data_IF_172696628251
#
_entry.id   IF_172696628251
#
_cell.length_a   1.000
_cell.length_b   1.000
_cell.length_c   1.000
_cell.angle_alpha   90.00
_cell.angle_beta   90.00
_cell.angle_gamma   90.00
#
_symmetry.space_group_name_H-M   'P 1'
#
loop_
_entity.id
_entity.type
_entity.pdbx_description
1 polymer ?
#
# COMPACT_ATOMS: atom_id res chain seq x y z
N UNK A 1 -14.92 -9.61 -22.25
CA UNK A 1 -14.82 -8.53 -22.98
C UNK A 1 -15.97 -9.17 -23.88
N UNK A 2 -16.05 -10.00 -24.45
CA UNK A 2 -17.20 -9.93 -25.59
C UNK A 2 -18.56 -10.78 -24.60
N UNK A 3 -18.58 -11.34 -23.28
CA UNK A 3 -19.70 -11.40 -22.49
C UNK A 3 -20.32 -9.81 -22.00
N UNK A 4 -19.32 -9.09 -21.87
CA UNK A 4 -19.52 -7.90 -21.03
C UNK A 4 -20.37 -6.92 -22.29
N UNK A 5 -19.87 -7.07 -23.39
CA UNK A 5 -20.18 -6.25 -25.03
C UNK A 5 -21.57 -6.81 -24.71
N UNK A 6 -21.65 -8.37 -24.99
CA UNK A 6 -23.27 -8.63 -25.31
C UNK A 6 -24.52 -7.98 -23.71
N UNK A 7 -23.26 -7.88 -23.07
CA UNK A 7 -24.51 -7.48 -21.78
C UNK A 7 -24.98 -6.04 -22.34
N UNK A 8 -23.72 -5.09 -22.45
CA UNK A 8 -23.84 -4.15 -22.49
C UNK A 8 -24.92 -3.33 -23.27
N UNK A 9 -24.63 -4.23 -24.70
CA UNK A 9 -25.66 -4.34 -25.69
C UNK A 9 -27.30 -4.43 -24.67
N UNK A 10 -27.66 -6.04 -24.03
CA UNK A 10 -29.00 -6.53 -23.94
C UNK A 10 -29.29 -4.84 -22.59
N UNK A 11 -28.32 -4.39 -22.00
CA UNK A 11 -28.61 -2.78 -21.25
C UNK A 11 -29.00 -2.25 -21.65
N UNK A 12 -28.50 -1.53 -23.47
CA UNK A 12 -28.97 -0.27 -24.28
C UNK A 12 -30.34 -0.75 -24.66
N UNK A 13 -30.57 -2.50 -25.06
CA UNK A 13 -32.17 -2.68 -25.75
C UNK A 13 -32.91 -2.35 -24.79
N UNK A 14 -32.58 -2.83 -23.00
CA UNK A 14 -33.34 -2.60 -22.41
C UNK A 14 -33.79 -1.20 -22.27
N UNK A 15 -32.74 -0.26 -21.56
CA UNK A 15 -33.28 1.42 -21.60
C UNK A 15 -34.02 1.66 -22.71
N UNK A 16 -33.58 0.86 -24.03
CA UNK A 16 -34.28 2.13 -25.64
C UNK A 16 -35.23 2.01 -25.30
N UNK A 17 -35.95 0.84 -24.89
CA UNK A 17 -37.26 0.21 -24.76
C UNK A 17 -38.24 1.04 -23.67
N UNK A 18 -37.61 1.02 -22.85
CA UNK A 18 -38.43 1.65 -21.53
C UNK A 18 -37.98 3.44 -21.79
N UNK A 19 -37.37 3.85 -22.28
CA UNK A 19 -37.35 5.22 -22.84
C UNK A 19 -38.05 5.38 -23.96
N UNK A 20 -38.68 4.55 -24.66
CA UNK A 20 -40.08 4.37 -26.06
C UNK A 20 -41.33 4.16 -25.43
N UNK A 21 -41.31 3.48 -24.42
CA UNK A 21 -42.64 3.56 -23.53
C UNK A 21 -42.63 4.63 -22.60
N UNK A 22 -41.81 5.42 -22.24
CA UNK A 22 -41.94 6.34 -21.08
C UNK A 22 -42.25 7.34 -21.87
N UNK A 23 -41.64 7.85 -23.03
CA UNK A 23 -42.18 8.69 -24.37
C UNK A 23 -43.25 8.72 -24.89
N UNK A 24 -43.75 7.64 -25.08
CA UNK A 24 -45.46 7.03 -25.62
C UNK A 24 -46.17 7.70 -24.72
N UNK A 25 -46.12 7.27 -23.31
CA UNK A 25 -46.75 7.43 -21.92
C UNK A 25 -46.90 9.16 -21.88
N UNK A 26 -45.82 9.78 -22.06
CA UNK A 26 -45.85 11.18 -21.89
C UNK A 26 -46.69 12.11 -23.21
N UNK A 27 -46.03 11.24 -23.91
CA UNK A 27 -46.96 11.58 -25.28
C UNK A 27 -48.69 11.76 -25.52
N UNK A 28 -49.08 10.14 -24.71
CA UNK A 28 -50.41 10.19 -23.95
C UNK A 28 -50.83 10.69 -23.32
N UNK A 29 -50.31 11.02 -21.89
CA UNK A 29 -50.72 12.19 -21.29
C UNK A 29 -50.55 13.53 -21.34
N UNK A 30 -49.80 14.00 -22.20
CA UNK A 30 -49.69 15.81 -22.80
C UNK A 30 -50.85 16.13 -23.39
N UNK A 31 -51.93 14.64 -23.82
CA UNK A 31 -53.24 15.47 -24.34
C UNK A 31 -54.91 15.23 -23.64
N UNK A 32 -54.29 14.50 -22.42
CA UNK A 32 -55.43 15.04 -20.80
C UNK A 32 -54.79 16.42 -20.05
N UNK A 33 -55.11 17.46 -19.69
CA UNK A 33 -54.97 18.20 -19.13
C UNK A 33 -56.13 18.44 -17.58
N UNK A 34 -54.77 17.62 -16.85
CA UNK A 34 -55.23 17.65 -15.38
C UNK A 34 -54.64 16.73 -14.43
N UNK A 35 -53.46 16.63 -14.68
CA UNK A 35 -52.32 16.70 -13.04
C UNK A 35 -51.24 17.02 -13.69
N UNK A 36 -51.33 18.16 -12.91
CA UNK A 36 -49.67 18.84 -13.00
C UNK A 36 -49.21 18.11 -12.19
N UNK A 37 -48.74 17.48 -11.51
CA UNK A 37 -48.04 16.83 -10.10
C UNK A 37 -47.17 15.57 -10.80
N UNK A 38 -48.60 14.90 -11.82
CA UNK A 38 -47.68 13.15 -12.27
C UNK A 38 -46.99 13.20 -13.68
N UNK A 39 -47.04 14.49 -14.43
CA UNK A 39 -45.85 14.82 -15.56
C UNK A 39 -44.20 15.03 -15.27
N UNK A 40 -44.25 16.13 -14.02
CA UNK A 40 -43.05 16.00 -13.21
C UNK A 40 -42.52 14.94 -13.05
N UNK A 41 -42.71 13.88 -12.47
CA UNK A 41 -42.19 12.66 -11.91
C UNK A 41 -41.88 11.83 -12.92
N UNK A 42 -42.90 11.85 -14.23
CA UNK A 42 -42.66 11.07 -15.59
C UNK A 42 -41.40 11.61 -16.15
N UNK A 43 -41.65 13.08 -16.61
CA UNK A 43 -40.16 13.56 -17.05
C UNK A 43 -39.05 13.55 -16.67
N UNK A 44 -39.06 13.28 -14.97
CA UNK A 44 -37.91 13.12 -14.56
C UNK A 44 -37.35 11.57 -14.33
N UNK A 45 -37.93 10.73 -14.52
CA UNK A 45 -37.89 9.12 -14.85
C UNK A 45 -37.33 9.42 -16.32
N UNK A 46 -38.04 10.07 -17.13
CA UNK A 46 -37.98 9.66 -18.35
C UNK A 46 -36.59 10.45 -18.38
N UNK A 47 -35.88 11.56 -17.93
CA UNK A 47 -34.91 12.23 -18.04
C UNK A 47 -33.85 11.59 -17.73
N UNK A 48 -33.79 10.34 -16.07
CA UNK A 48 -32.98 9.93 -15.82
C UNK A 48 -32.68 8.50 -16.73
N UNK A 49 -33.69 7.65 -17.44
CA UNK A 49 -33.48 7.10 -18.32
C UNK A 49 -32.73 7.15 -19.90
N UNK A 50 -33.28 8.61 -20.37
CA UNK A 50 -32.30 8.85 -21.38
C UNK A 50 -31.09 9.67 -20.94
N UNK A 51 -30.93 9.54 -19.97
CA UNK A 51 -28.90 9.71 -19.34
C UNK A 51 -28.02 8.63 -19.17
N UNK A 52 -29.23 7.80 -18.77
CA UNK A 52 -29.19 6.30 -18.29
C UNK A 52 -28.57 5.70 -19.84
N UNK A 53 -29.43 5.56 -20.84
CA UNK A 53 -29.58 5.30 -22.36
C UNK A 53 -28.16 5.81 -22.87
N UNK A 54 -28.13 6.77 -23.11
CA UNK A 54 -26.83 7.91 -23.62
C UNK A 54 -25.66 7.72 -22.45
N UNK A 55 -25.21 7.10 -21.66
CA UNK A 55 -24.20 6.82 -20.45
C UNK A 55 -23.98 5.05 -21.02
N UNK A 56 -25.13 4.61 -21.37
CA UNK A 56 -24.49 2.97 -21.47
C UNK A 56 -24.42 3.00 -23.32
N UNK A 57 -24.63 4.03 -24.43
CA UNK A 57 -24.18 3.97 -25.63
C UNK A 57 -23.11 4.51 -25.70
N UNK A 58 -22.64 5.33 -24.41
CA UNK A 58 -20.97 5.94 -24.59
C UNK A 58 -20.31 4.54 -23.96
N UNK A 59 -20.58 4.18 -23.56
CA UNK A 59 -19.97 3.13 -22.74
C UNK A 59 -19.65 1.69 -23.86
N UNK A 60 -20.33 1.71 -24.31
CA UNK A 60 -20.75 0.74 -25.31
C UNK A 60 -19.56 0.96 -26.72
N UNK A 61 -20.05 2.72 -27.72
CA UNK A 61 -18.96 2.92 -27.72
C UNK A 61 -17.41 2.64 -27.83
N UNK A 62 -16.75 3.00 -26.31
CA UNK A 62 -15.86 3.36 -25.83
C UNK A 62 -15.36 1.65 -26.14
N UNK A 63 -16.01 0.74 -25.34
CA UNK A 63 -15.49 -0.99 -25.95
C UNK A 63 -15.51 -1.35 -27.29
N UNK A 64 -16.40 -1.05 -27.97
CA UNK A 64 -16.15 -0.78 -29.19
C UNK A 64 -14.54 -0.87 -29.96
N UNK A 65 -14.23 0.51 -29.77
CA UNK A 65 -12.92 1.27 -30.06
C UNK A 65 -11.75 0.18 -29.33
N UNK A 66 -11.87 -0.13 -28.19
CA UNK A 66 -11.25 -1.04 -27.42
C UNK A 66 -11.00 -2.59 -27.83
N UNK A 67 -11.81 -2.93 -28.30
CA UNK A 67 -12.16 -4.34 -28.87
C UNK A 67 -11.34 -3.98 -30.12
N UNK A 68 -11.36 -2.84 -30.90
CA UNK A 68 -10.78 -2.83 -32.38
C UNK A 68 -9.16 -2.53 -32.30
N UNK A 69 -9.04 -1.81 -30.76
CA UNK A 69 -7.73 -1.67 -30.39
C UNK A 69 -7.00 -3.08 -30.22
N UNK A 70 -7.70 -3.79 -29.68
CA UNK A 70 -7.18 -5.42 -29.21
C UNK A 70 -7.44 -6.26 -30.29
N UNK A 71 -8.40 -6.18 -31.10
CA UNK A 71 -8.07 -7.03 -32.43
C UNK A 71 -7.21 -6.91 -33.60
N UNK A 72 -6.80 -5.40 -33.42
CA UNK A 72 -5.46 -4.44 -34.53
C UNK A 72 -4.41 -5.32 -33.71
N UNK A 73 -4.30 -4.97 -32.30
CA UNK A 73 -2.66 -5.70 -31.64
C UNK A 73 -2.89 -7.36 -31.92
N UNK A 74 -3.66 -8.14 -31.83
CA UNK A 74 -3.51 -9.31 -31.87
C UNK A 74 -3.13 -9.84 -33.04
N UNK A 75 -3.61 -9.27 -34.52
CA UNK A 75 -3.18 -9.81 -35.38
C UNK A 75 -1.94 -8.91 -35.77
N UNK A 76 -1.31 -8.01 -35.44
CA UNK A 76 -0.18 -7.73 -35.79
C UNK A 76 1.29 -8.95 -34.40
N UNK A 77 0.62 -8.94 -33.28
CA UNK A 77 1.43 -9.86 -32.57
C UNK A 77 1.16 -11.18 -33.00
N UNK A 78 0.06 -11.98 -33.33
CA UNK A 78 -0.10 -13.15 -33.46
C UNK A 78 0.99 -13.72 -34.73
N UNK A 79 1.18 -13.26 -36.06
CA UNK A 79 1.98 -13.75 -36.63
C UNK A 79 3.63 -13.92 -36.00
N UNK A 80 3.64 -12.40 -35.41
CA UNK A 80 5.19 -12.25 -34.53
C UNK A 80 5.49 -13.55 -33.32
N UNK A 81 4.18 -13.96 -32.43
CA UNK A 81 4.33 -15.29 -31.72
C UNK A 81 4.40 -16.56 -32.76
N UNK A 82 3.76 -16.55 -33.69
CA UNK A 82 3.87 -17.68 -34.35
C UNK A 82 5.14 -18.03 -35.12
N UNK A 83 5.96 -16.81 -35.38
CA UNK A 83 7.47 -16.84 -36.18
C UNK A 83 8.27 -16.98 -34.87
N UNK A 84 8.12 -16.21 -33.71
CA UNK A 84 8.96 -16.21 -32.05
C UNK A 84 8.71 -18.31 -31.98
N UNK A 85 7.80 -18.73 -31.82
CA UNK A 85 7.87 -19.81 -31.83
C UNK A 85 8.30 -20.84 -32.73
N UNK A 86 8.84 -20.53 -33.88
CA UNK A 86 9.38 -21.49 -34.51
C UNK A 86 10.87 -21.28 -34.88
N UNK A 87 11.26 -19.77 -34.56
CA UNK A 87 12.26 -19.60 -34.55
C UNK A 87 13.14 -20.12 -32.82
N UNK A 88 12.27 -20.50 -32.29
CA UNK A 88 12.89 -20.90 -30.71
C UNK A 88 13.03 -22.54 -31.06
N UNK A 89 11.98 -22.82 -31.56
CA UNK A 89 12.27 -24.28 -32.01
C UNK A 89 13.23 -25.02 -32.73
N UNK A 90 13.58 -23.93 -33.67
CA UNK A 90 14.63 -24.11 -34.41
C UNK A 90 16.20 -23.84 -33.78
N UNK A 91 16.24 -23.04 -32.86
CA UNK A 91 17.18 -22.90 -31.92
C UNK A 91 17.37 -24.04 -30.91
N UNK A 92 16.29 -24.15 -30.57
CA UNK A 92 16.35 -25.40 -29.46
C UNK A 92 16.91 -26.65 -30.33
N UNK A 93 15.95 -26.92 -31.67
CA UNK A 93 16.61 -28.00 -32.77
C UNK A 93 18.24 -27.58 -33.03
N UNK A 94 18.98 -26.80 -33.63
CA UNK A 94 20.23 -26.87 -33.96
C UNK A 94 20.73 -26.91 -32.31
N UNK A 95 20.90 -26.53 -31.41
CA UNK A 95 21.47 -26.27 -29.91
C UNK A 95 21.07 -28.21 -29.65
N UNK A 96 20.63 -28.99 -30.10
CA UNK A 96 19.89 -30.49 -29.78
C UNK A 96 21.20 -31.21 -30.83
N UNK A 97 21.71 -30.92 -31.96
CA UNK A 97 21.66 -30.89 -32.93
C UNK A 97 23.62 -30.43 -32.78
N UNK A 98 23.86 -29.46 -32.43
CA UNK A 98 25.16 -29.42 -32.19
C UNK A 98 25.71 -30.00 -30.54
N UNK A 99 25.04 -29.90 -29.66
CA UNK A 99 25.12 -30.83 -28.29
C UNK A 99 25.73 -32.55 -29.42
N UNK A 100 25.02 -32.83 -29.81
CA UNK A 100 25.04 -34.52 -30.33
C UNK A 100 26.20 -34.18 -31.35
N UNK A 101 26.71 -33.30 -31.68
CA UNK A 101 27.99 -33.75 -32.92
C UNK A 101 28.83 -32.81 -32.02
N UNK A 102 28.91 -32.36 -31.07
CA UNK A 102 30.33 -32.22 -29.97
C UNK A 102 30.15 -33.49 -29.13
N UNK A 103 29.16 -34.19 -28.98
CA UNK A 103 29.28 -35.36 -28.16
C UNK A 103 30.07 -36.41 -28.98
N UNK A 104 29.45 -36.60 -30.22
CA UNK A 104 29.87 -37.47 -31.59
C UNK A 104 31.84 -36.75 -31.63
N UNK A 105 31.75 -35.81 -31.84
CA UNK A 105 33.21 -35.41 -32.09
C UNK A 105 33.96 -35.66 -30.34
N UNK A 106 33.53 -35.66 -29.43
CA UNK A 106 34.64 -36.02 -28.31
C UNK A 106 34.58 -37.58 -28.21
N UNK A 107 33.57 -38.32 -28.57
CA UNK A 107 33.95 -39.59 -28.71
C UNK A 107 34.25 -39.91 -29.63
N UNK A 108 34.67 -39.54 -30.91
CA UNK A 108 35.15 -39.67 -32.18
C UNK A 108 37.17 -39.24 -31.35
N UNK A 109 37.15 -38.63 -30.73
CA UNK A 109 38.47 -38.08 -29.99
C UNK A 109 39.24 -39.16 -29.15
N UNK A 110 38.11 -39.46 -28.31
CA UNK A 110 38.27 -40.18 -27.24
C UNK A 110 38.37 -41.98 -28.08
N UNK A 111 37.90 -42.35 -28.99
CA UNK A 111 38.19 -43.51 -29.94
C UNK A 111 39.50 -42.93 -30.22
N UNK A 112 40.40 -42.10 -30.98
CA UNK A 112 41.43 -41.76 -31.49
C UNK A 112 42.80 -41.72 -30.51
N UNK A 113 42.10 -41.27 -29.34
CA UNK A 113 43.74 -41.06 -28.58
C UNK A 113 43.53 -42.65 -27.63
N UNK A 114 42.30 -43.78 -27.56
CA UNK A 114 42.50 -44.98 -27.18
C UNK A 114 42.66 -45.59 -28.51
N UNK A 115 42.67 -45.53 -29.44
CA UNK A 115 43.66 -45.82 -30.88
C UNK A 115 45.21 -45.63 -30.51
N UNK A 116 45.68 -44.63 -30.58
CA UNK A 116 47.08 -44.19 -30.25
C UNK A 116 47.36 -44.62 -28.89
N UNK A 117 46.66 -44.78 -27.79
CA UNK A 117 47.42 -45.68 -26.39
C UNK A 117 47.45 -46.80 -27.24
N UNK A 118 46.92 -47.87 -27.67
CA UNK A 118 46.96 -49.17 -27.99
C UNK A 118 47.85 -49.49 -29.04
N UNK A 119 48.22 -48.56 -29.97
CA UNK A 119 49.11 -49.11 -30.63
C UNK A 119 50.49 -48.20 -30.13
N UNK A 120 50.75 -47.54 -29.04
CA UNK A 120 51.92 -47.12 -28.34
C UNK A 120 52.14 -47.86 -27.21
N UNK A 121 53.23 -49.27 -27.29
CA UNK A 121 53.71 -49.29 -26.57
C UNK A 121 54.16 -49.03 -25.13
N UNK A 122 53.32 -48.97 -24.44
CA UNK A 122 53.44 -48.08 -22.91
C UNK A 122 54.92 -48.44 -22.48
N UNK A 123 55.23 -47.36 -22.97
CA UNK A 123 57.05 -46.73 -22.51
C UNK A 123 56.89 -45.68 -21.38
N UNK A 124 57.01 -46.47 -20.15
CA UNK A 124 56.69 -45.54 -18.57
C UNK A 124 57.46 -44.78 -18.86
N UNK A 125 57.32 -43.47 -19.16
CA UNK A 125 58.02 -42.26 -19.51
C UNK A 125 58.74 -41.25 -17.97
N UNK A 126 58.00 -41.75 -17.28
CA UNK A 126 57.66 -41.37 -15.80
C UNK A 126 57.68 -42.38 -14.80
N UNK A 127 58.29 -43.28 -14.14
CA UNK A 127 58.04 -44.29 -13.04
C UNK A 127 57.14 -43.00 -12.07
N UNK A 128 56.29 -43.63 -11.00
CA UNK A 128 55.79 -42.84 -10.40
C UNK A 128 56.87 -42.77 -8.90
N UNK A 129 56.89 -41.19 -9.16
CA UNK A 129 57.35 -40.52 -8.04
C UNK A 129 57.19 -40.86 -6.92
N UNK A 130 57.14 -41.03 -5.71
CA UNK A 130 56.98 -40.70 -4.43
C UNK A 130 57.03 -39.30 -4.68
N UNK A 131 56.28 -38.36 -4.56
CA UNK A 131 56.49 -36.86 -3.81
C UNK A 131 57.26 -36.88 -2.72
N UNK A 132 58.79 -36.29 -2.46
CA UNK A 132 59.25 -36.44 -1.14
C UNK A 132 58.63 -34.66 -0.25
N UNK A 133 58.07 -34.13 -1.28
CA UNK A 133 57.40 -33.24 -0.48
C UNK A 133 56.01 -32.63 -1.12
N UNK A 134 55.24 -32.60 0.50
CA UNK A 134 53.62 -31.86 -0.66
C UNK A 134 53.92 -30.83 -0.94
N UNK A 135 52.69 -30.80 -1.77
CA UNK A 135 52.86 -29.49 -2.53
C UNK A 135 52.56 -28.43 -1.70
N UNK A 136 52.81 -27.32 -2.01
CA UNK A 136 52.55 -25.84 -0.99
C UNK A 136 51.15 -25.59 -1.22
N UNK A 137 50.20 -26.40 -0.82
CA UNK A 137 48.70 -26.12 -0.73
C UNK A 137 48.94 -24.15 -0.19
N UNK A 138 48.51 -23.08 -1.11
CA UNK A 138 48.15 -21.65 -0.45
C UNK A 138 47.23 -21.39 0.18
N UNK A 139 47.24 -22.01 2.03
CA UNK A 139 46.66 -22.03 2.84
C UNK A 139 46.25 -20.91 3.04
N UNK A 140 47.00 -19.66 2.92
CA UNK A 140 46.52 -18.23 3.28
C UNK A 140 45.69 -18.13 2.08
N UNK A 141 45.58 -18.37 1.45
CA UNK A 141 44.27 -17.91 0.04
C UNK A 141 43.67 -18.66 -0.03
N UNK A 142 43.15 -19.85 0.32
CA UNK A 142 41.75 -20.67 0.79
C UNK A 142 41.40 -20.08 2.09
N UNK A 143 42.54 -19.93 2.80
CA UNK A 143 41.39 -19.42 4.35
C UNK A 143 41.03 -17.95 4.08
N UNK A 144 42.01 -17.00 3.34
CA UNK A 144 41.28 -15.41 2.89
C UNK A 144 40.09 -15.86 1.80
N UNK A 145 40.33 -16.70 1.04
CA UNK A 145 38.78 -17.09 0.44
C UNK A 145 37.66 -17.68 1.10
N UNK A 146 37.87 -18.52 1.86
CA UNK A 146 36.61 -18.63 3.25
C UNK A 146 36.29 -17.61 3.93
N UNK A 147 36.90 -16.64 4.10
CA UNK A 147 36.72 -15.42 5.37
C UNK A 147 35.62 -14.44 4.03
N UNK A 148 36.16 -14.53 2.92
CA UNK A 148 35.71 -12.89 2.00
C UNK A 148 34.55 -13.93 2.37
N UNK A 149 33.95 -15.18 1.48
CA UNK A 149 32.91 -15.89 0.88
C UNK A 149 31.91 -16.10 2.43
N UNK A 150 32.45 -15.90 3.50
CA UNK A 150 31.72 -15.92 4.69
C UNK A 150 30.99 -14.24 5.25
N UNK A 151 32.12 -13.42 4.88
CA UNK A 151 31.42 -12.34 4.91
C UNK A 151 30.56 -11.41 3.81
N UNK A 152 30.86 -12.26 2.62
CA UNK A 152 29.53 -11.98 1.28
C UNK A 152 28.48 -12.61 2.14
N UNK A 153 27.96 -13.84 2.05
CA UNK A 153 27.10 -14.59 2.62
C UNK A 153 26.72 -13.39 3.90
N UNK A 154 27.26 -13.01 5.22
CA UNK A 154 26.47 -12.55 6.22
C UNK A 154 25.83 -11.49 5.45
N UNK A 155 26.81 -10.73 4.66
CA UNK A 155 26.31 -9.34 4.19
C UNK A 155 24.93 -9.64 3.16
N UNK A 156 24.77 -11.03 2.40
CA UNK A 156 23.74 -10.93 1.43
C UNK A 156 22.51 -11.23 2.84
N UNK A 157 22.96 -11.77 3.44
CA UNK A 157 21.67 -12.68 4.18
C UNK A 157 21.55 -10.98 5.05
N UNK A 158 21.72 -10.23 5.54
CA UNK A 158 21.13 -8.90 6.14
C UNK A 158 20.66 -8.15 5.25
N UNK A 159 21.43 -7.99 4.27
CA UNK A 159 20.42 -7.19 2.85
C UNK A 159 19.35 -7.56 2.45
N UNK A 160 18.97 -9.12 2.43
CA UNK A 160 17.70 -9.52 2.30
C UNK A 160 16.43 -9.09 2.96
N UNK A 161 17.06 -9.49 4.62
CA UNK A 161 16.29 -9.03 5.62
C UNK A 161 15.59 -7.82 5.34
N UNK A 162 16.73 -7.02 5.46
CA UNK A 162 16.51 -5.47 5.05
C UNK A 162 15.20 -5.12 4.19
N UNK A 163 15.79 -5.89 2.79
CA UNK A 163 14.70 -5.71 1.77
C UNK A 163 13.48 -5.69 1.80
N UNK A 164 13.50 -6.94 2.37
CA UNK A 164 12.50 -7.73 2.62
C UNK A 164 11.23 -7.03 3.54
N UNK A 165 11.66 -6.04 4.79
CA UNK A 165 11.49 -5.78 6.06
C UNK A 165 10.29 -5.06 5.51
N UNK A 166 8.95 -4.93 5.70
CA UNK A 166 8.02 -3.84 5.49
C UNK A 166 7.77 -3.04 6.90
N UNK A 167 8.43 -2.71 7.52
CA UNK A 167 7.83 -2.36 9.08
C UNK A 167 8.41 -1.05 9.24
N UNK A 168 7.16 0.25 9.66
CA UNK A 168 7.63 1.73 9.42
C UNK A 168 8.20 2.17 10.10
N UNK A 169 9.22 0.99 10.24
CA UNK A 169 10.13 1.40 11.42
C UNK A 169 11.04 2.86 11.53
N UNK A 170 11.44 3.69 10.92
CA UNK A 170 11.84 4.99 10.13
C UNK A 170 10.69 5.96 9.42
N UNK A 171 10.81 6.75 9.66
CA UNK A 171 9.99 8.41 8.93
C UNK A 171 10.32 8.33 7.13
N UNK A 172 11.64 7.76 6.82
CA UNK A 172 11.72 8.00 5.40
C UNK A 172 11.09 6.61 5.03
N UNK A 173 11.30 5.45 5.64
CA UNK A 173 10.51 4.12 5.14
C UNK A 173 9.19 4.62 5.03
N UNK A 174 8.49 4.90 6.27
CA UNK A 174 6.65 4.78 6.50
C UNK A 174 6.81 5.60 5.33
N UNK A 175 6.91 6.92 5.08
CA UNK A 175 6.90 8.21 3.73
C UNK A 175 7.13 6.92 2.36
N UNK A 176 7.85 6.28 2.38
CA UNK A 176 8.21 5.99 1.35
C UNK A 176 6.97 4.99 0.62
N UNK A 177 6.34 3.99 1.69
CA UNK A 177 5.48 2.85 1.74
C UNK A 177 4.03 3.45 1.80
N UNK A 178 3.84 4.38 2.12
CA UNK A 178 2.41 4.80 2.56
C UNK A 178 2.10 6.19 1.77
N UNK A 179 3.23 6.76 1.42
CA UNK A 179 2.98 8.44 0.54
C UNK A 179 2.60 9.16 1.84
N UNK A 180 2.30 9.09 2.62
CA UNK A 180 1.78 9.95 3.70
C UNK A 180 2.78 10.59 4.69
N UNK A 181 3.19 12.17 4.98
CA UNK A 181 3.99 12.31 5.59
C UNK A 181 4.01 12.12 7.20
N UNK A 182 4.87 11.88 7.55
CA UNK A 182 5.32 11.48 9.30
C UNK A 182 5.49 12.88 9.35
N UNK A 183 4.27 13.32 10.85
CA UNK A 183 4.49 14.83 11.40
C UNK A 183 5.18 13.95 12.66
N UNK A 184 5.17 12.69 13.32
CA UNK A 184 6.25 12.22 14.36
C UNK A 184 6.22 11.10 14.55
N UNK A 185 6.47 10.81 15.62
CA UNK A 185 7.18 9.61 16.33
C UNK A 185 6.63 9.20 18.19
N UNK A 186 5.76 8.69 18.74
CA UNK A 186 6.14 7.97 20.10
C UNK A 186 6.95 7.15 20.41
N UNK A 187 7.66 7.39 21.16
CA UNK A 187 8.76 6.25 21.84
C UNK A 187 8.51 5.05 22.58
N UNK A 188 8.66 3.99 22.34
CA UNK A 188 8.73 2.61 22.53
C UNK A 188 9.40 2.86 24.47
N UNK A 189 8.55 1.94 25.21
CA UNK A 189 9.03 2.51 26.74
C UNK A 189 10.13 1.50 26.70
N UNK A 190 11.42 1.97 26.99
CA UNK A 190 12.59 0.86 27.13
C UNK A 190 12.21 0.36 28.76
N UNK A 191 12.64 -0.94 29.06
CA UNK A 191 12.75 -1.45 29.96
C UNK A 191 13.79 -1.47 30.93
N UNK A 192 15.18 -1.52 30.70
CA UNK A 192 16.39 -1.45 31.10
C UNK A 192 17.62 -0.36 30.88
N UNK A 193 18.10 -0.11 29.59
CA UNK A 193 19.16 1.15 29.86
C UNK A 193 18.56 2.14 29.90
N UNK A 194 17.04 2.91 29.42
CA UNK A 194 16.48 4.50 29.55
C UNK A 194 15.46 4.41 30.05
N UNK A 195 14.88 3.45 31.24
CA UNK A 195 13.73 3.29 31.50
C UNK A 195 13.53 4.69 32.45
N UNK A 196 14.68 5.57 32.98
CA UNK A 196 14.61 6.62 33.94
C UNK A 196 13.83 7.66 33.04
N UNK A 197 14.48 7.50 31.73
CA UNK A 197 14.25 8.73 30.54
C UNK A 197 12.75 8.86 30.43
N UNK A 198 12.21 7.34 30.11
CA UNK A 198 10.81 7.27 29.56
C UNK A 198 9.94 8.39 29.42
N UNK A 199 9.67 8.44 30.98
CA UNK A 199 8.77 9.94 30.75
C UNK A 199 9.15 11.19 29.99
N UNK A 200 10.72 11.29 30.57
CA UNK A 200 10.72 12.97 29.95
C UNK A 200 11.12 12.85 28.42
N UNK A 201 11.34 11.45 27.66
CA UNK A 201 11.12 11.15 26.43
C UNK A 201 9.83 11.72 25.79
N UNK A 202 8.74 10.45 26.44
CA UNK A 202 7.32 11.19 25.82
C UNK A 202 6.92 12.63 26.15
N UNK A 203 7.06 13.12 27.03
CA UNK A 203 6.45 14.74 27.13
C UNK A 203 7.39 15.55 25.87
N UNK A 204 8.48 15.00 25.77
CA UNK A 204 9.21 15.66 24.07
C UNK A 204 8.56 15.23 22.82
N UNK A 205 8.10 14.30 23.24
CA UNK A 205 6.98 13.64 21.31
C UNK A 205 6.42 14.38 21.93
N UNK A 206 5.66 14.28 22.45
CA UNK A 206 3.68 15.09 23.23
C UNK A 206 4.37 16.80 22.38
N UNK A 207 5.07 17.05 23.25
CA UNK A 207 5.44 18.60 22.89
C UNK A 207 6.37 18.78 21.52
N UNK A 208 6.51 17.41 20.67
CA UNK A 208 6.82 18.04 19.08
C UNK A 208 5.26 18.08 18.83
N UNK A 209 5.14 16.39 18.85
CA UNK A 209 3.24 16.39 18.04
C UNK A 209 2.58 17.86 18.30
N UNK A 210 2.28 18.44 19.34
CA UNK A 210 1.58 19.45 19.34
C UNK A 210 2.22 20.53 18.70
N UNK A 211 3.26 20.86 18.85
CA UNK A 211 3.94 21.73 17.63
C UNK A 211 3.84 22.08 16.44
N UNK A 212 3.92 20.65 16.13
CA UNK A 212 3.13 19.87 14.73
C UNK A 212 1.87 20.17 14.44
N UNK A 213 0.86 20.26 15.08
CA UNK A 213 -0.67 20.03 15.02
C UNK A 213 -1.22 21.51 15.32
N UNK A 214 -0.59 22.23 15.73
CA UNK A 214 -0.80 23.59 16.58
C UNK A 214 -1.19 24.18 15.19
N UNK A 215 -0.40 24.63 14.14
CA UNK A 215 -0.01 25.50 13.92
C UNK A 215 -2.03 25.47 12.58
N UNK A 216 -2.33 24.06 12.47
CA UNK A 216 -2.91 23.74 11.60
C UNK A 216 -4.23 24.15 12.02
N UNK A 217 -4.39 24.56 13.72
CA UNK A 217 -6.06 24.73 14.03
C UNK A 217 -6.26 26.10 14.08
N UNK A 218 -7.43 26.47 13.95
CA UNK A 218 -7.65 27.83 13.42
C UNK A 218 -8.20 28.53 15.21
N UNK A 219 -8.53 29.78 15.24
CA UNK A 219 -8.97 30.55 16.68
C UNK A 219 -10.42 30.93 15.93
N UNK A 220 -11.23 30.73 16.54
CA UNK A 220 -12.72 30.64 16.68
C UNK A 220 -13.77 29.58 15.91
N UNK A 221 -12.87 28.60 15.71
CA UNK A 221 -13.16 27.65 14.86
C UNK A 221 -13.35 26.35 15.36
N UNK A 222 -14.17 25.22 14.88
CA UNK A 222 -14.48 24.08 15.52
C UNK A 222 -13.23 23.49 14.97
N UNK A 223 -11.79 22.80 16.14
CA UNK A 223 -10.86 22.33 15.40
C UNK A 223 -10.95 20.57 15.86
N UNK A 224 -10.96 19.93 15.10
CA UNK A 224 -11.21 18.63 14.85
C UNK A 224 -9.72 17.37 14.62
N UNK A 225 -8.56 16.87 15.69
CA UNK A 225 -8.12 15.78 15.70
C UNK A 225 -8.91 14.75 14.67
N UNK A 226 -9.07 14.21 14.02
CA UNK A 226 -9.22 12.40 13.84
C UNK A 226 -7.94 11.28 14.36
N UNK A 227 -8.34 10.97 15.16
CA UNK A 227 -7.53 9.60 15.21
C UNK A 227 -8.12 8.53 14.55
N UNK A 228 -7.12 7.95 13.22
CA UNK A 228 -7.44 6.54 12.69
C UNK A 228 -6.24 5.81 12.96
N UNK A 229 -6.78 4.67 12.81
CA UNK A 229 -5.44 3.20 12.48
C UNK A 229 -6.51 2.44 11.78
N UNK A 230 -5.61 1.11 11.65
CA UNK A 230 -5.97 0.14 10.26
C UNK A 230 -5.90 -0.68 11.90
N UNK A 231 -5.58 -0.99 12.87
CA UNK A 231 -5.86 -1.84 13.70
C UNK A 231 -6.03 -1.28 15.30
N UNK A 232 -6.69 -1.94 16.21
CA UNK A 232 -6.76 -2.17 17.48
C UNK A 232 -6.02 -1.40 18.13
N UNK A 233 -4.81 -2.23 18.00
CA UNK A 233 -3.19 -2.17 18.77
C UNK A 233 -2.63 -1.43 18.69
N UNK A 234 -3.08 -0.18 17.74
CA UNK A 234 -1.75 0.55 17.59
C UNK A 234 -1.76 2.11 18.24
N UNK A 235 -2.02 1.74 19.20
CA UNK A 235 -2.14 2.87 20.68
C UNK A 235 -2.68 4.22 20.47
N UNK A 236 -3.78 4.42 19.80
CA UNK A 236 -4.58 5.13 19.74
C UNK A 236 -4.95 5.98 20.85
N UNK A 237 -5.75 5.23 21.80
CA UNK A 237 -6.47 5.25 22.83
C UNK A 237 -5.02 6.14 23.96
N UNK A 238 -4.32 5.37 23.76
CA UNK A 238 -3.19 6.17 24.65
C UNK A 238 -2.79 7.41 24.33
N UNK A 239 -2.22 7.34 23.12
CA UNK A 239 -1.99 8.76 22.73
C UNK A 239 -3.25 9.78 22.87
N UNK A 240 -4.16 9.13 22.80
CA UNK A 240 -5.21 10.41 22.54
C UNK A 240 -5.48 10.80 24.01
N UNK A 241 -4.89 9.93 25.12
CA UNK A 241 -5.01 10.16 25.99
C UNK A 241 -3.73 11.19 26.82
N UNK A 242 -2.93 10.89 26.43
CA UNK A 242 -1.48 11.47 26.97
C UNK A 242 -1.51 12.82 26.27
N UNK A 243 -2.21 12.64 24.86
CA UNK A 243 -2.41 14.41 23.89
C UNK A 243 -3.41 15.47 24.67
N UNK A 244 -4.47 15.36 25.00
CA UNK A 244 -5.07 15.52 25.82
C UNK A 244 -5.19 16.26 27.20
N UNK A 245 -4.45 15.21 27.84
CA UNK A 245 -3.57 15.56 29.27
C UNK A 245 -2.61 16.26 29.13
N UNK A 246 -1.65 16.28 28.08
CA UNK A 246 -0.58 17.64 28.04
C UNK A 246 -1.53 18.69 27.42
N UNK A 247 -2.22 18.77 26.52
CA UNK A 247 -2.95 20.13 26.00
C UNK A 247 -3.79 20.66 27.06
N UNK A 248 -4.29 19.91 28.16
CA UNK A 248 -5.01 20.65 29.30
C UNK A 248 -4.17 20.86 30.32
N UNK A 249 -2.65 20.66 30.07
CA UNK A 249 -1.73 20.98 31.32
C UNK A 249 -1.08 22.42 30.47
N UNK A 250 -1.48 22.85 29.32
CA UNK A 250 -0.93 23.63 28.98
C UNK A 250 -1.71 24.74 28.89
N UNK A 251 -3.35 24.78 29.12
CA UNK A 251 -4.56 25.68 29.19
C UNK A 251 -5.20 25.53 28.00
N UNK A 252 -4.97 24.74 27.16
CA UNK A 252 -6.40 24.22 25.84
C UNK A 252 -7.47 24.13 26.49
N UNK A 253 -8.29 24.10 25.92
CA UNK A 253 -9.42 23.33 26.03
C UNK A 253 -9.98 22.38 25.34
N UNK A 254 -9.82 20.46 25.96
CA UNK A 254 -10.10 19.94 24.64
C UNK A 254 -11.00 18.96 24.71
N UNK A 255 -11.77 18.24 24.02
CA UNK A 255 -12.65 17.27 24.51
C UNK A 255 -12.17 16.01 23.60
N UNK A 256 -12.42 14.74 24.09
CA UNK A 256 -11.81 13.70 23.62
C UNK A 256 -13.28 12.73 23.76
N UNK A 257 -13.48 12.07 22.42
CA UNK A 257 -14.15 11.15 21.45
C UNK A 257 -13.94 10.18 22.04
N UNK A 258 -14.62 8.91 22.18
CA UNK A 258 -13.72 7.35 22.11
C UNK A 258 -15.36 7.30 21.36
N UNK A 259 -14.41 5.81 20.75
CA UNK A 259 -15.66 4.98 20.33
C UNK A 259 -15.78 4.28 21.07
N UNK A 260 -16.76 3.23 21.24
CA UNK A 260 -17.25 2.16 22.36
C UNK A 260 -17.61 2.65 23.41
N UNK A 261 -17.25 4.31 24.03
CA UNK A 261 -17.67 5.16 25.46
C UNK A 261 -18.90 5.85 25.00
N UNK A 262 -18.51 7.01 23.92
CA UNK A 262 -19.57 7.87 23.31
C UNK A 262 -19.84 7.85 22.53
N UNK A 263 -19.65 6.55 21.28
CA UNK A 263 -20.75 6.78 19.80
C UNK A 263 -19.55 5.40 19.61
N UNK A 264 -21.08 4.34 19.07
CA UNK A 264 -20.61 2.97 18.80
C UNK A 264 -20.66 2.89 17.05
N UNK A 265 -19.35 1.88 16.50
CA UNK A 265 -19.63 2.11 15.48
C UNK A 265 -20.37 1.37 14.20
N UNK A 266 -21.88 1.06 15.25
CA UNK A 266 -22.54 0.14 14.27
C UNK A 266 -23.79 0.92 14.73
N UNK A 267 -23.86 1.87 15.40
CA UNK A 267 -24.70 2.89 15.30
C UNK A 267 -24.77 3.65 13.91
N UNK A 268 -26.64 3.94 14.00
CA UNK A 268 -27.06 4.59 12.73
C UNK A 268 -26.66 5.99 12.83
N UNK A 269 -27.00 6.56 14.26
CA UNK A 269 -26.35 8.08 14.28
C UNK A 269 -24.49 8.12 13.91
N UNK A 270 -23.94 7.58 14.52
CA UNK A 270 -22.25 7.19 13.78
C UNK A 270 -22.63 7.08 12.39
N UNK A 271 -23.13 6.34 11.44
CA UNK A 271 -23.28 6.14 10.04
C UNK A 271 -23.81 7.05 9.21
N UNK A 272 -24.47 7.82 9.93
CA UNK A 272 -25.51 8.85 9.07
C UNK A 272 -24.94 10.24 9.85
N UNK A 273 -23.88 10.40 10.73
CA UNK A 273 -23.25 11.81 11.48
C UNK A 273 -23.05 12.66 10.12
N UNK A 274 -23.14 13.72 10.06
CA UNK A 274 -22.62 14.15 9.08
C UNK A 274 -21.95 15.70 9.53
N UNK A 275 -21.64 16.06 10.92
CA UNK A 275 -21.33 16.85 12.05
C UNK A 275 -20.45 16.61 13.21
N UNK A 276 -19.34 16.65 14.12
CA UNK A 276 -19.39 16.09 15.64
C UNK A 276 -19.87 16.62 16.27
N UNK A 277 -21.34 17.33 16.18
CA UNK A 277 -22.00 17.63 16.90
C UNK A 277 -23.37 16.63 16.93
N UNK A 278 -23.33 15.88 16.38
CA UNK A 278 -23.78 14.45 16.13
C UNK A 278 -23.85 13.57 17.06
N UNK A 279 -22.18 13.59 17.25
CA UNK A 279 -21.59 12.80 18.05
C UNK A 279 -21.19 13.12 19.46
N UNK A 280 -21.33 14.54 19.62
CA UNK A 280 -21.43 15.51 21.00
C UNK A 280 -21.83 16.43 20.90
N UNK A 281 -23.32 16.41 21.10
CA UNK A 281 -24.32 17.94 20.78
C UNK A 281 -23.59 19.12 21.81
N UNK A 282 -23.26 18.63 22.91
CA UNK A 282 -22.25 19.55 24.06
C UNK A 282 -20.62 20.01 23.96
N UNK A 283 -20.52 19.89 22.72
CA UNK A 283 -18.99 20.32 22.29
C UNK A 283 -19.45 22.03 21.78
N UNK A 284 -18.27 22.72 22.80
CA UNK A 284 -18.19 23.99 22.50
C UNK A 284 -17.39 24.50 21.06
N UNK A 285 -17.48 25.37 20.67
CA UNK A 285 -16.80 26.55 19.54
C UNK A 285 -15.66 26.61 19.35
N UNK A 286 -15.03 26.30 20.60
CA UNK A 286 -13.81 26.91 21.04
C UNK A 286 -12.89 25.85 21.76
N UNK A 287 -13.56 24.34 21.75
CA UNK A 287 -12.71 23.66 22.31
C UNK A 287 -12.34 22.60 20.80
N UNK A 288 -10.97 21.96 21.08
CA UNK A 288 -10.20 21.05 20.35
C UNK A 288 -10.76 19.69 20.48
N UNK A 289 -11.61 19.05 19.28
CA UNK A 289 -12.14 17.81 19.38
C UNK A 289 -11.08 16.83 18.78
N UNK A 290 -10.80 15.91 20.09
CA UNK A 290 -9.62 14.34 18.97
C UNK A 290 -11.18 13.57 19.37
N UNK A 291 -11.16 12.90 18.28
CA UNK A 291 -11.85 12.07 18.15
C UNK A 291 -11.41 10.65 17.56
N UNK A 292 -11.16 9.70 18.53
CA UNK A 292 -10.87 8.52 18.44
C UNK A 292 -11.41 7.54 17.24
N UNK A 293 -11.43 7.16 15.92
CA UNK A 293 -12.73 6.14 15.38
C UNK A 293 -11.78 5.04 15.59
N UNK A 294 -12.87 3.68 15.28
CA UNK A 294 -12.82 2.50 15.02
C UNK A 294 -11.83 1.88 14.01
N UNK A 295 -11.48 0.72 14.04
CA UNK A 295 -10.30 0.31 13.29
C UNK A 295 -10.86 0.61 11.83
N UNK A 296 -10.12 0.99 10.80
CA UNK A 296 -10.75 0.91 9.52
C UNK A 296 -10.41 -0.57 8.69
N UNK A 297 -9.88 -1.57 9.57
CA UNK A 297 -10.17 -2.62 8.94
C UNK A 297 -11.72 -3.51 9.10
N UNK A 298 -12.31 -3.55 10.38
CA UNK A 298 -13.64 -3.79 10.88
C UNK A 298 -14.31 -2.83 10.82
N UNK A 299 -14.32 -1.63 10.13
CA UNK A 299 -15.81 -0.48 10.33
C UNK A 299 -14.84 0.93 9.55
N UNK A 300 -15.96 1.19 8.56
CA UNK A 300 -15.69 2.01 7.94
C UNK A 300 -16.32 3.58 8.46
N UNK A 301 -15.54 4.88 8.15
CA UNK A 301 -15.89 5.99 8.60
C UNK A 301 -16.59 7.08 7.75
N UNK A 302 -17.32 7.46 8.02
CA UNK A 302 -18.31 8.42 7.21
C UNK A 302 -17.23 9.40 6.72
N UNK A 303 -17.46 9.92 5.54
CA UNK A 303 -16.23 10.87 4.93
C UNK A 303 -16.55 12.03 5.34
N UNK A 304 -18.14 12.79 5.31
CA UNK A 304 -18.22 13.67 6.22
C UNK A 304 -17.34 14.07 7.52
N UNK A 305 -17.54 13.04 8.66
CA UNK A 305 -16.31 13.65 9.77
C UNK A 305 -15.08 13.09 9.21
N UNK A 306 -14.52 12.45 8.24
CA UNK A 306 -13.18 12.81 7.69
C UNK A 306 -12.84 13.90 7.28
N UNK A 307 -13.76 14.42 6.36
CA UNK A 307 -13.89 16.02 5.92
C UNK A 307 -13.93 17.12 6.80
N UNK A 308 -14.65 16.24 7.97
CA UNK A 308 -14.57 17.97 8.95
C UNK A 308 -13.27 17.82 9.78
N UNK A 309 -12.37 16.80 9.60
CA UNK A 309 -11.17 17.09 10.24
C UNK A 309 -10.07 18.24 9.82
N UNK A 310 -9.89 19.33 10.65
CA UNK A 310 -9.04 19.79 10.23
C UNK A 310 -7.31 19.15 10.30
N UNK A 311 -7.53 18.01 11.10
CA UNK A 311 -6.26 17.29 10.75
C UNK A 311 -6.73 15.73 10.80
N UNK A 312 -6.27 15.02 9.78
CA UNK A 312 -6.63 13.54 9.88
C UNK A 312 -4.86 13.03 10.55
N UNK A 313 -5.16 12.05 11.68
CA UNK A 313 -3.71 11.45 12.14
C UNK A 313 -3.92 10.08 11.78
N UNK A 314 -3.44 9.42 11.01
CA UNK A 314 -3.44 8.26 11.25
C UNK A 314 -2.20 7.71 12.51
N UNK A 315 -2.67 6.49 12.81
CA UNK A 315 -1.90 6.03 14.25
C UNK A 315 -1.10 4.54 13.71
N UNK A 316 0.01 4.49 13.79
CA UNK A 316 0.26 3.21 13.17
C UNK A 316 1.59 2.79 13.98
N UNK A 317 2.00 1.45 14.43
CA UNK A 317 3.39 1.01 15.15
C UNK A 317 4.25 0.87 14.41
N UNK A 318 5.06 1.71 14.73
CA UNK A 318 6.41 1.49 13.67
C UNK A 318 7.02 0.10 13.97
N UNK A 319 7.00 -0.89 15.12
CA UNK A 319 7.47 -2.03 14.80
C UNK A 319 6.31 -3.11 13.89
N UNK A 320 5.24 -2.78 13.86
CA UNK A 320 4.45 -3.59 12.80
C UNK A 320 4.67 -3.76 11.08
N UNK A 321 4.54 -4.94 10.64
CA UNK A 321 4.77 -4.92 9.40
C UNK A 321 3.29 -4.29 8.66
N UNK A 322 3.61 -3.46 7.72
CA UNK A 322 2.48 -2.54 6.40
C UNK A 322 2.43 -3.82 5.48
N UNK A 323 1.57 -4.29 5.74
CA UNK A 323 0.29 -5.43 5.00
C UNK A 323 -1.03 -4.82 4.19
N UNK A 324 -0.81 -5.61 2.81
CA UNK A 324 -1.60 -4.97 1.62
C UNK A 324 -3.22 -4.71 1.99
N UNK A 325 -3.76 -5.24 3.06
CA UNK A 325 -4.77 -4.55 3.64
C UNK A 325 -4.79 -3.33 4.36
N UNK A 326 -4.08 -2.95 4.96
CA UNK A 326 -3.48 -1.47 5.51
C UNK A 326 -3.62 -0.63 4.24
N UNK A 327 -3.15 -0.68 3.44
CA UNK A 327 -2.39 -0.60 1.76
C UNK A 327 -4.33 -0.01 1.85
N UNK A 328 -4.85 -0.87 1.79
CA UNK A 328 -6.05 -0.81 0.65
C UNK A 328 -7.01 0.05 1.88
N UNK A 329 -7.25 0.14 2.99
CA UNK A 329 -7.82 0.50 3.86
C UNK A 329 -7.41 2.05 4.12
N UNK A 330 -6.00 2.66 3.85
CA UNK A 330 -5.45 4.30 3.76
C UNK A 330 -5.94 4.35 2.39
N UNK A 331 -5.65 3.84 0.81
CA UNK A 331 -6.26 4.15 0.09
C UNK A 331 -8.01 4.87 0.06
N UNK A 332 -8.76 3.80 0.48
CA UNK A 332 -9.68 4.17 1.07
C UNK A 332 -10.10 5.62 1.33
N UNK A 333 -9.33 5.82 2.40
CA UNK A 333 -9.79 7.07 3.13
C UNK A 333 -8.71 7.75 2.70
N UNK A 334 -8.04 8.23 1.56
CA UNK A 334 -7.66 9.03 0.91
C UNK A 334 -8.41 9.25 -0.20
N UNK A 335 -9.31 8.01 -0.53
CA UNK A 335 -10.08 8.81 -1.63
C UNK A 335 -11.85 9.43 -1.29
N UNK A 336 -11.65 9.19 0.19
CA UNK A 336 -12.86 10.19 1.15
C UNK A 336 -12.43 11.24 1.19
N UNK A 337 -11.19 11.94 1.13
CA UNK A 337 -10.46 13.27 2.02
C UNK A 337 -10.89 13.66 0.24
N UNK A 338 -11.47 14.90 0.23
CA UNK A 338 -11.51 16.18 -0.39
C UNK A 338 -9.97 17.37 -0.06
N UNK A 339 -9.53 16.95 0.69
CA UNK A 339 -8.05 17.35 0.77
C UNK A 339 -7.19 16.47 1.25
N UNK A 340 -6.57 16.20 0.52
CA UNK A 340 -5.42 15.22 1.13
C UNK A 340 -4.15 15.38 1.86
N UNK A 341 -4.01 17.04 1.81
CA UNK A 341 -3.00 17.86 2.59
C UNK A 341 -3.43 17.46 4.18
N UNK A 342 -4.36 17.10 4.77
CA UNK A 342 -5.03 17.31 6.16
C UNK A 342 -4.38 15.85 6.36
N UNK A 343 -4.22 14.92 5.80
CA UNK A 343 -3.91 13.56 6.43
C UNK A 343 -2.37 13.03 6.57
N UNK A 344 -2.27 13.02 7.71
CA UNK A 344 -0.57 12.57 8.21
C UNK A 344 -0.68 11.39 8.99
N UNK A 345 0.59 11.03 9.13
CA UNK A 345 0.70 9.56 9.98
C UNK A 345 1.81 9.95 11.09
N UNK A 346 1.22 9.13 12.18
CA UNK A 346 2.11 9.14 13.67
C UNK A 346 2.38 7.74 13.68
N UNK A 347 3.64 7.86 14.59
CA UNK A 347 4.08 6.32 14.72
C UNK A 347 4.42 5.99 15.93
N UNK A 348 4.08 5.05 16.46
CA UNK A 348 3.54 4.40 18.11
C UNK A 348 5.27 3.68 18.07
N UNK A 349 5.48 3.41 19.44
CA UNK A 349 6.58 2.53 19.58
C UNK A 349 7.16 2.46 18.53
N UNK A 350 8.24 3.96 18.84
CA UNK A 350 9.38 3.63 17.80
C UNK A 350 10.48 3.55 18.62
N UNK A 351 11.57 2.91 17.63
CA UNK A 351 12.88 3.19 17.98
C UNK A 351 13.60 4.86 18.38
N UNK A 352 14.26 4.87 19.75
CA UNK A 352 15.00 6.07 19.70
C UNK A 352 15.55 6.53 18.99
N UNK A 353 16.41 6.05 17.68
CA UNK A 353 16.87 6.78 16.44
C UNK A 353 15.71 7.61 15.87
N UNK A 354 14.21 6.92 15.81
CA UNK A 354 13.40 7.65 15.15
C UNK A 354 12.60 8.94 15.69
N UNK A 355 12.72 8.43 16.88
CA UNK A 355 12.50 10.25 17.77
C UNK A 355 12.82 10.37 17.77
N UNK A 356 14.92 10.42 17.74
CA UNK A 356 15.57 11.80 17.33
C UNK A 356 15.84 12.32 16.25
N UNK A 357 14.94 12.04 15.25
CA UNK A 357 14.61 12.57 14.09
C UNK A 357 13.77 13.90 14.24
N UNK A 358 13.05 13.41 15.00
CA UNK A 358 11.43 14.76 15.41
C UNK A 358 11.77 15.34 16.13
N UNK A 359 12.37 15.20 17.22
CA UNK A 359 12.68 16.04 18.40
C UNK A 359 13.95 16.30 18.96
N UNK A 360 15.01 15.96 18.37
CA UNK A 360 16.38 15.96 18.41
C UNK A 360 16.98 15.41 19.82
N UNK A 361 18.67 15.66 20.02
CA UNK A 361 18.85 14.72 20.94
C UNK A 361 18.33 14.38 22.14
N UNK A 362 18.08 12.88 22.49
CA UNK A 362 17.37 12.31 23.07
C UNK A 362 18.13 12.07 24.45
N UNK A 363 17.96 12.44 25.93
CA UNK A 363 18.70 12.17 27.16
C UNK A 363 19.06 10.92 27.22
N UNK A 364 20.06 10.34 28.03
CA UNK A 364 21.05 10.89 28.58
C UNK A 364 21.73 11.81 27.57
N UNK A 365 22.16 12.99 27.52
CA UNK A 365 22.67 13.68 26.31
C UNK A 365 24.64 13.37 26.27
N UNK A 366 24.61 12.40 25.57
CA UNK A 366 26.05 12.31 25.58
C UNK A 366 26.72 13.09 24.31
N UNK A 367 27.35 14.04 25.11
CA UNK A 367 28.41 14.78 24.46
C UNK A 367 29.60 13.71 24.07
N UNK A 368 29.24 13.42 22.40
CA UNK A 368 30.78 12.81 22.08
C UNK A 368 31.79 14.09 21.33
#
# INVERSE_FOLDING_TARGET
AQLELANAQKELEQTTKEVKNLTQTIQKNSTSTDQGVRTNTLLNKWLDQKILAEETKARLSAQDIMRQNIDRQFLYFSPIGATLGRKDRHINFVESNYMSMLGALNAARLRQKNLQMTTATLRVLNPPLFPLNALPTNRMMILLGAYLATFFLVAVYFFLIELLDRTLRDRMRSERITKIPVLGCYPKESSLRYRRYNKTISDMALRQLSKALLPHFKTGQQNVLNLISTDSSNGKSYLSQELENYWISIGLQVRRLTYDEDFLADDSRFIMSTSIKDLCPDILPDEIAIVEYPNLNDHSIPSSLLNMGTVNLMVTRANRTWKDIDQKALKEVQSQLENQDSLYMYLTESNRYAVEEFVGQLPPYTRF
#
